data_IF_902306152408
#
_entry.id   IF_902306152408
#
_cell.length_a   1.000
_cell.length_b   1.000
_cell.length_c   1.000
_cell.angle_alpha   90.00
_cell.angle_beta   90.00
_cell.angle_gamma   90.00
#
_symmetry.space_group_name_H-M   'P 1'
#
loop_
_entity.id
_entity.type
_entity.pdbx_description
1 polymer ?
#
# COMPACT_ATOMS: atom_id res chain seq x y z
N UNK A 1 15.92 -7.41 -32.67
CA UNK A 1 16.95 -7.68 -33.63
C UNK A 1 16.61 -7.84 -35.22
N UNK A 2 17.24 -7.49 -36.35
CA UNK A 2 16.36 -6.94 -36.89
C UNK A 2 16.95 -8.23 -38.54
N UNK A 3 17.80 -8.42 -37.94
CA UNK A 3 18.28 -10.42 -38.30
C UNK A 3 17.32 -11.33 -38.37
N UNK A 4 17.28 -11.47 -37.23
CA UNK A 4 15.95 -12.73 -36.80
C UNK A 4 14.63 -12.30 -37.55
N UNK A 5 13.80 -11.44 -37.80
CA UNK A 5 13.32 -10.99 -38.58
C UNK A 5 12.76 -10.97 -40.04
N UNK A 6 14.00 -11.28 -40.35
CA UNK A 6 14.51 -11.03 -41.68
C UNK A 6 14.90 -12.76 -42.21
N UNK A 7 15.40 -13.18 -41.09
CA UNK A 7 15.29 -15.37 -41.39
C UNK A 7 14.12 -15.91 -40.81
N UNK A 8 13.03 -15.17 -40.20
CA UNK A 8 11.77 -15.49 -39.96
C UNK A 8 10.66 -15.81 -41.13
N UNK A 9 10.83 -14.36 -41.86
CA UNK A 9 10.09 -14.65 -42.26
C UNK A 9 9.98 -15.51 -44.55
N UNK A 10 11.60 -15.24 -44.13
CA UNK A 10 12.37 -16.74 -45.21
C UNK A 10 12.06 -18.34 -45.13
N UNK A 11 11.49 -18.23 -44.22
CA UNK A 11 10.48 -19.68 -43.81
C UNK A 11 9.41 -20.07 -44.37
N UNK A 12 8.54 -18.61 -44.20
CA UNK A 12 6.82 -19.21 -44.55
C UNK A 12 6.70 -19.32 -43.23
N UNK A 13 7.28 -19.57 -42.17
CA UNK A 13 6.29 -19.86 -40.67
C UNK A 13 6.26 -18.66 -39.83
N UNK A 14 4.91 -18.47 -39.88
CA UNK A 14 5.05 -17.30 -38.89
C UNK A 14 4.70 -17.91 -37.15
N UNK A 15 5.39 -17.29 -36.57
CA UNK A 15 5.63 -17.69 -34.61
C UNK A 15 4.47 -16.73 -34.51
N UNK A 16 3.64 -18.22 -33.54
CA UNK A 16 2.32 -17.12 -33.05
C UNK A 16 2.89 -16.35 -31.80
N UNK A 17 2.36 -15.41 -31.45
CA UNK A 17 2.75 -14.17 -30.35
C UNK A 17 2.80 -14.97 -29.59
N UNK A 18 3.61 -14.29 -28.44
CA UNK A 18 3.94 -14.91 -26.93
C UNK A 18 3.17 -14.59 -26.05
N UNK A 19 2.21 -13.38 -26.42
CA UNK A 19 1.77 -13.27 -25.24
C UNK A 19 0.17 -11.87 -26.64
N UNK A 20 -0.83 -13.07 -25.92
CA UNK A 20 -2.45 -12.33 -27.14
C UNK A 20 -3.49 -12.75 -26.27
N UNK A 21 -5.09 -12.27 -26.74
CA UNK A 21 -5.71 -12.70 -26.01
C UNK A 21 -6.15 -14.25 -27.03
N UNK A 22 -7.25 -14.55 -25.93
CA UNK A 22 -7.00 -16.41 -27.25
C UNK A 22 -8.12 -16.64 -28.26
N UNK A 23 -8.74 -15.31 -28.06
CA UNK A 23 -9.74 -15.22 -29.87
C UNK A 23 -8.87 -13.99 -30.55
N UNK A 24 -7.54 -13.80 -30.35
CA UNK A 24 -7.22 -13.23 -31.41
C UNK A 24 -6.20 -13.87 -31.87
N UNK A 25 -5.27 -15.02 -31.22
CA UNK A 25 -4.65 -16.28 -31.40
C UNK A 25 -5.46 -16.94 -32.68
N UNK A 26 -6.56 -17.26 -31.97
CA UNK A 26 -7.68 -18.33 -32.64
C UNK A 26 -7.95 -17.89 -34.24
N UNK A 27 -8.52 -15.98 -34.13
CA UNK A 27 -8.29 -15.27 -35.41
C UNK A 27 -7.10 -15.31 -36.48
N UNK A 28 -6.11 -15.23 -35.79
CA UNK A 28 -4.83 -15.45 -37.22
C UNK A 28 -4.52 -17.12 -37.29
N UNK A 29 -5.68 -18.17 -36.95
CA UNK A 29 -5.14 -19.62 -37.10
C UNK A 29 -4.00 -20.17 -36.67
N UNK A 30 -3.99 -19.51 -35.48
CA UNK A 30 -3.00 -20.37 -34.24
C UNK A 30 -4.03 -21.36 -33.32
N UNK A 31 -3.00 -22.31 -32.86
CA UNK A 31 -4.17 -23.15 -31.64
C UNK A 31 -2.96 -21.88 -30.52
N UNK A 32 -4.51 -21.49 -29.55
CA UNK A 32 -4.03 -21.52 -28.24
C UNK A 32 -3.24 -21.89 -26.98
N UNK A 33 -1.80 -22.38 -27.47
CA UNK A 33 -1.05 -23.19 -26.61
C UNK A 33 -0.33 -22.23 -25.68
N UNK A 34 0.22 -22.63 -24.02
CA UNK A 34 0.50 -21.85 -23.40
C UNK A 34 -0.32 -21.83 -21.99
N UNK A 35 0.21 -20.91 -21.14
CA UNK A 35 -0.38 -20.72 -19.90
C UNK A 35 -1.68 -19.58 -20.06
N UNK A 36 -2.85 -19.89 -19.07
CA UNK A 36 -4.20 -18.93 -19.47
C UNK A 36 -3.76 -17.95 -18.02
N UNK A 37 -4.00 -16.46 -18.72
CA UNK A 37 -4.23 -15.29 -17.48
C UNK A 37 -5.51 -14.45 -17.74
N UNK A 38 -6.63 -15.26 -17.64
CA UNK A 38 -8.01 -14.34 -17.87
C UNK A 38 -8.49 -14.52 -19.37
N UNK A 39 -8.22 -13.53 -19.78
CA UNK A 39 -8.62 -13.84 -21.57
C UNK A 39 -7.30 -14.06 -22.39
N UNK A 40 -6.03 -14.10 -22.23
CA UNK A 40 -4.37 -14.01 -22.29
C UNK A 40 -4.03 -15.56 -22.53
N UNK A 41 -3.23 -15.77 -23.52
CA UNK A 41 -2.60 -16.98 -23.58
C UNK A 41 -1.34 -16.46 -23.51
N UNK A 42 -0.38 -16.86 -22.92
CA UNK A 42 1.27 -16.77 -22.69
C UNK A 42 2.48 -17.62 -23.13
N UNK A 43 3.15 -17.21 -23.94
CA UNK A 43 4.01 -18.29 -23.64
C UNK A 43 4.80 -18.49 -22.21
N UNK A 44 4.99 -19.76 -21.57
CA UNK A 44 5.43 -20.22 -20.02
C UNK A 44 6.89 -19.59 -19.92
N UNK A 45 7.64 -19.88 -20.48
CA UNK A 45 9.15 -19.17 -20.28
C UNK A 45 9.14 -17.79 -20.69
N UNK A 46 8.59 -16.75 -21.91
CA UNK A 46 8.06 -15.97 -21.77
C UNK A 46 7.68 -14.97 -20.53
N UNK A 47 6.61 -16.19 -19.99
CA UNK A 47 5.71 -15.74 -18.95
C UNK A 47 6.49 -15.44 -17.40
N UNK A 48 7.45 -16.55 -17.46
CA UNK A 48 8.04 -16.72 -16.20
C UNK A 48 9.64 -15.78 -15.91
N UNK A 49 10.25 -15.21 -17.37
CA UNK A 49 11.28 -14.23 -17.30
C UNK A 49 10.67 -12.63 -17.00
N UNK A 50 8.95 -12.55 -17.41
CA UNK A 50 9.00 -11.34 -17.37
C UNK A 50 8.21 -11.18 -15.38
N UNK A 51 8.06 -12.26 -14.81
CA UNK A 51 8.17 -12.29 -12.85
C UNK A 51 9.32 -12.33 -12.70
N UNK A 52 10.21 -12.27 -13.15
CA UNK A 52 11.48 -12.44 -12.31
C UNK A 52 11.99 -10.87 -12.82
N UNK A 53 12.05 -10.03 -13.98
CA UNK A 53 12.20 -8.65 -14.03
C UNK A 53 11.44 -8.00 -13.51
N UNK A 54 9.84 -8.14 -13.34
CA UNK A 54 9.23 -7.88 -12.66
C UNK A 54 9.56 -7.31 -11.17
N UNK A 55 9.90 -8.77 -10.53
CA UNK A 55 10.08 -8.49 -8.81
C UNK A 55 11.70 -7.91 -8.95
N UNK A 56 12.66 -7.94 -9.90
CA UNK A 56 14.13 -6.99 -10.27
C UNK A 56 13.73 -5.62 -10.41
N UNK A 57 12.43 -5.41 -11.36
CA UNK A 57 12.43 -4.07 -11.72
C UNK A 57 11.55 -2.89 -10.46
N UNK A 58 10.90 -3.67 -9.56
CA UNK A 58 10.30 -3.53 -7.97
C UNK A 58 11.35 -3.02 -7.33
N UNK A 59 12.01 -4.09 -7.07
CA UNK A 59 13.57 -3.47 -6.38
C UNK A 59 14.45 -2.23 -6.87
N UNK A 60 14.67 -2.43 -8.10
CA UNK A 60 15.25 -1.36 -8.52
C UNK A 60 14.85 0.02 -8.14
N UNK A 61 13.35 -0.05 -8.22
CA UNK A 61 12.62 1.24 -8.14
C UNK A 61 12.81 1.19 -6.89
N UNK A 62 12.56 0.81 -6.09
CA UNK A 62 12.98 0.67 -4.85
C UNK A 62 14.14 1.27 -4.00
N UNK A 63 15.08 0.92 -4.59
CA UNK A 63 16.56 1.40 -4.22
C UNK A 63 16.48 2.66 -4.81
N UNK A 64 16.21 3.30 -5.81
CA UNK A 64 16.34 4.35 -6.32
C UNK A 64 15.35 5.25 -5.47
N UNK A 65 14.16 5.26 -5.17
CA UNK A 65 12.66 5.83 -4.97
C UNK A 65 12.76 5.65 -3.23
N UNK A 66 13.58 5.55 -2.33
CA UNK A 66 13.63 5.26 -1.18
C UNK A 66 12.15 5.47 -0.11
N UNK A 67 11.45 6.70 -0.87
CA UNK A 67 10.50 6.97 0.38
C UNK A 67 8.97 6.39 -0.52
N UNK A 68 9.13 6.02 -2.11
CA UNK A 68 7.93 6.07 -2.86
C UNK A 68 7.28 4.94 -2.13
N UNK A 69 5.64 5.14 -2.91
CA UNK A 69 4.84 4.02 -2.47
C UNK A 69 4.78 2.38 -2.84
N UNK A 70 5.46 2.75 -3.78
CA UNK A 70 5.77 1.62 -5.02
C UNK A 70 5.70 2.32 -6.50
N UNK A 71 6.48 1.20 -7.15
CA UNK A 71 6.19 1.73 -8.56
C UNK A 71 4.73 1.49 -9.05
N UNK A 72 4.44 2.62 -10.15
CA UNK A 72 3.45 2.55 -10.86
C UNK A 72 3.11 1.39 -11.75
N UNK A 73 2.01 1.18 -11.73
CA UNK A 73 1.67 -0.55 -12.86
C UNK A 73 1.80 0.13 -13.92
N UNK A 74 1.09 0.84 -14.15
CA UNK A 74 1.68 1.54 -15.99
C UNK A 74 3.02 2.10 -16.24
N UNK A 75 3.61 1.94 -15.46
CA UNK A 75 4.98 2.35 -15.36
C UNK A 75 5.83 0.66 -16.10
N UNK A 76 5.32 0.19 -14.55
CA UNK A 76 5.93 -1.81 -15.02
C UNK A 76 5.23 -2.47 -16.09
N UNK A 77 4.11 -1.76 -16.57
CA UNK A 77 3.60 -2.54 -17.78
C UNK A 77 4.61 -1.78 -19.13
N UNK A 78 4.61 -0.88 -19.26
CA UNK A 78 5.64 -0.09 -20.42
C UNK A 78 7.06 -1.14 -19.79
N UNK A 79 7.54 -0.58 -18.86
CA UNK A 79 9.13 -1.33 -18.64
C UNK A 79 9.49 -3.01 -19.15
N UNK A 80 8.44 -3.66 -18.56
CA UNK A 80 8.06 -4.86 -19.02
C UNK A 80 7.21 -5.18 -20.63
N UNK A 81 6.98 -4.18 -21.41
CA UNK A 81 6.79 -4.40 -22.76
C UNK A 81 5.47 -4.66 -23.00
N UNK A 82 4.58 -4.74 -21.56
CA UNK A 82 3.16 -5.84 -21.63
C UNK A 82 1.69 -5.58 -22.29
N UNK A 83 0.95 -5.93 -22.86
CA UNK A 83 0.73 -4.97 -23.61
C UNK A 83 -0.82 -4.77 -22.67
N UNK A 84 -1.23 -5.04 -21.53
CA UNK A 84 -2.52 -4.95 -20.65
C UNK A 84 -1.96 -4.67 -19.67
N UNK A 85 -2.56 -3.65 -18.34
CA UNK A 85 -2.19 -3.80 -16.82
C UNK A 85 -2.76 -4.82 -16.21
N UNK A 86 -3.72 -5.74 -16.67
CA UNK A 86 -4.07 -6.58 -15.97
C UNK A 86 -3.20 -7.93 -15.70
N UNK A 87 -2.12 -7.97 -16.48
CA UNK A 87 -0.94 -8.64 -16.99
C UNK A 87 0.25 -8.54 -15.85
N UNK A 88 -0.01 -7.44 -15.33
CA UNK A 88 1.34 -6.80 -14.21
C UNK A 88 0.76 -7.36 -13.07
N UNK A 89 -0.76 -7.15 -12.47
CA UNK A 89 -0.99 -7.42 -11.79
C UNK A 89 -0.94 -9.10 -11.76
N UNK A 90 -1.27 -10.00 -12.68
CA UNK A 90 -1.55 -11.01 -12.78
C UNK A 90 0.15 -12.07 -12.73
N UNK A 91 1.15 -11.42 -12.83
CA UNK A 91 2.88 -11.36 -13.04
C UNK A 91 2.70 -11.34 -11.49
N UNK A 92 2.44 -10.42 -10.46
CA UNK A 92 3.04 -10.12 -9.25
C UNK A 92 1.76 -11.45 -7.98
N UNK A 93 1.27 -12.06 -8.82
CA UNK A 93 0.27 -13.15 -7.85
C UNK A 93 1.81 -14.02 -7.54
N UNK A 94 1.82 -14.50 -6.69
CA UNK A 94 2.79 -15.42 -5.93
C UNK A 94 4.66 -14.56 -5.96
N UNK A 95 4.41 -14.16 -5.99
CA UNK A 95 5.84 -13.13 -5.91
C UNK A 95 6.15 -12.64 -4.81
N UNK A 96 5.07 -12.57 -3.80
CA UNK A 96 5.12 -11.92 -2.78
C UNK A 96 5.24 -10.59 -2.58
N UNK A 97 4.80 -9.84 -3.39
CA UNK A 97 4.57 -7.99 -4.02
C UNK A 97 3.45 -7.97 -3.79
N UNK A 98 2.95 -6.42 -2.79
CA UNK A 98 2.04 -6.08 -3.15
C UNK A 98 1.57 -4.93 -3.71
N UNK A 99 0.08 -4.90 -4.28
CA UNK A 99 -0.67 -4.16 -5.02
C UNK A 99 -1.33 -3.50 -3.75
N UNK A 100 -0.84 -1.66 -4.27
CA UNK A 100 -1.92 -1.14 -3.93
C UNK A 100 -2.06 0.47 -4.48
N UNK A 101 -3.40 0.99 -4.66
CA UNK A 101 -3.56 2.33 -5.19
C UNK A 101 -2.65 2.38 -6.20
N UNK A 102 -2.80 1.37 -7.73
CA UNK A 102 -2.55 1.30 -8.80
C UNK A 102 -0.61 0.99 -8.64
N UNK A 103 -0.18 0.70 -7.41
CA UNK A 103 1.59 0.48 -6.88
C UNK A 103 1.83 -0.93 -6.81
N UNK A 104 3.04 -1.24 -6.92
CA UNK A 104 3.04 -2.14 -6.54
C UNK A 104 4.88 -2.44 -5.61
N UNK A 105 4.86 -3.05 -4.66
CA UNK A 105 5.94 -2.65 -4.33
C UNK A 105 6.38 -4.00 -3.24
N UNK A 106 7.35 -3.89 -2.62
CA UNK A 106 8.07 -4.85 -1.49
C UNK A 106 7.07 -4.84 -0.28
N UNK A 107 6.54 -6.00 0.10
CA UNK A 107 5.76 -5.71 1.53
C UNK A 107 7.27 -5.25 2.72
N UNK A 108 6.77 -4.18 3.59
CA UNK A 108 7.43 -4.47 4.83
C UNK A 108 8.68 -3.64 4.67
N UNK A 109 8.69 -2.63 3.45
CA UNK A 109 10.42 -2.27 2.92
C UNK A 109 10.48 -1.15 4.52
N UNK A 110 12.16 -1.63 4.25
CA UNK A 110 12.59 -0.61 5.39
C UNK A 110 12.39 1.14 5.20
N UNK A 111 12.39 1.86 6.08
CA UNK A 111 12.35 2.82 6.19
C UNK A 111 13.80 3.65 5.80
N UNK A 112 14.49 4.54 5.01
CA UNK A 112 15.33 4.98 4.86
C UNK A 112 16.27 5.49 6.23
N UNK A 113 17.20 5.33 6.29
CA UNK A 113 17.77 5.56 7.59
C UNK A 113 17.69 7.30 7.67
N UNK A 114 18.13 8.51 7.26
CA UNK A 114 17.13 9.64 7.39
C UNK A 114 15.94 9.85 7.83
N UNK A 115 15.16 8.76 7.61
CA UNK A 115 13.91 8.84 7.79
C UNK A 115 13.55 7.61 9.53
N UNK A 116 14.19 6.82 9.33
CA UNK A 116 14.65 5.75 10.77
C UNK A 116 14.33 6.52 11.88
N UNK A 117 15.21 7.61 12.15
CA UNK A 117 15.73 8.21 13.13
C UNK A 117 14.77 8.75 13.73
N UNK A 118 13.99 9.84 13.22
CA UNK A 118 13.16 10.72 13.51
C UNK A 118 11.67 9.75 13.43
N UNK A 119 11.43 8.63 12.92
CA UNK A 119 10.32 8.00 13.11
C UNK A 119 10.26 7.58 14.46
N UNK A 120 11.46 6.69 15.10
CA UNK A 120 11.89 6.41 16.06
C UNK A 120 11.69 7.27 17.39
N UNK A 121 12.15 9.06 17.22
CA UNK A 121 12.14 9.50 17.81
C UNK A 121 10.86 9.82 18.14
N UNK A 122 9.82 10.09 17.22
CA UNK A 122 8.70 9.97 17.41
C UNK A 122 7.34 9.01 17.81
N UNK A 123 8.25 7.32 17.58
CA UNK A 123 7.47 6.54 18.75
C UNK A 123 7.96 6.57 19.68
N UNK A 124 9.10 7.12 20.48
CA UNK A 124 9.06 7.59 22.01
C UNK A 124 8.57 8.37 22.24
N UNK A 125 8.24 9.23 21.61
CA UNK A 125 7.48 10.66 22.26
C UNK A 125 6.26 10.25 22.07
N UNK A 126 5.35 9.64 21.38
CA UNK A 126 4.18 8.92 21.39
C UNK A 126 4.19 7.30 21.98
N UNK A 127 5.35 6.44 22.54
CA UNK A 127 5.09 6.08 23.67
C UNK A 127 4.98 6.55 24.85
N UNK A 128 5.48 7.82 25.40
CA UNK A 128 5.30 8.55 26.61
C UNK A 128 3.80 9.09 26.51
N UNK A 129 3.22 9.85 25.21
CA UNK A 129 2.09 10.55 25.16
C UNK A 129 1.07 10.03 23.91
N UNK A 130 0.77 8.76 24.30
CA UNK A 130 0.08 8.43 22.99
C UNK A 130 -1.12 9.18 22.22
N UNK A 131 -1.59 9.95 22.56
CA UNK A 131 -2.66 10.90 22.37
C UNK A 131 -2.38 12.47 22.10
N UNK A 132 -1.02 12.83 22.27
CA UNK A 132 -0.33 13.99 21.75
C UNK A 132 0.40 13.93 20.69
N UNK A 133 -0.54 13.59 19.63
CA UNK A 133 -0.18 13.82 18.15
C UNK A 133 0.69 15.22 17.97
N UNK A 134 1.62 15.01 16.92
CA UNK A 134 2.70 16.60 16.86
C UNK A 134 1.55 16.85 16.23
N UNK A 135 2.09 18.73 16.00
CA UNK A 135 1.93 19.44 15.36
C UNK A 135 2.66 19.47 13.80
N UNK A 136 2.24 20.45 12.77
CA UNK A 136 2.79 20.65 11.63
C UNK A 136 4.20 21.27 12.20
N UNK A 137 4.79 21.78 13.04
CA UNK A 137 5.73 22.49 13.72
C UNK A 137 6.65 21.68 14.18
N UNK A 138 6.19 20.91 14.86
CA UNK A 138 7.04 19.67 15.44
C UNK A 138 7.78 18.75 14.63
N UNK A 139 6.28 18.27 13.37
CA UNK A 139 6.72 17.22 12.09
C UNK A 139 8.26 17.84 11.62
N UNK A 140 7.87 18.92 11.44
CA UNK A 140 8.83 19.66 10.21
C UNK A 140 10.22 20.16 11.35
N UNK A 141 10.57 19.99 12.24
CA UNK A 141 11.44 19.92 13.06
C UNK A 141 12.08 18.23 13.11
N UNK A 142 11.29 17.65 12.64
CA UNK A 142 11.84 16.27 12.67
C UNK A 142 12.28 15.87 10.91
N UNK A 143 11.88 16.71 10.62
CA UNK A 143 12.06 16.53 8.94
C UNK A 143 11.29 15.36 8.92
N UNK A 144 10.19 15.17 9.08
CA UNK A 144 8.89 14.36 8.66
C UNK A 144 8.17 15.24 7.96
N UNK A 145 7.82 15.25 6.58
CA UNK A 145 7.40 16.08 5.65
C UNK A 145 5.94 14.56 5.00
N UNK A 146 4.68 14.76 4.43
CA UNK A 146 3.82 14.32 4.39
C UNK A 146 4.61 12.74 3.32
N UNK A 147 5.32 12.21 3.09
CA UNK A 147 5.76 11.51 1.88
C UNK A 147 6.79 10.76 3.14
N UNK A 148 7.15 11.24 4.40
CA UNK A 148 8.11 10.26 5.04
C UNK A 148 7.11 9.96 5.91
N UNK A 149 6.14 10.62 6.65
CA UNK A 149 4.75 10.02 7.26
C UNK A 149 4.20 8.45 6.49
N UNK A 150 3.75 9.26 5.64
CA UNK A 150 3.27 8.09 4.71
C UNK A 150 4.07 6.58 4.56
N UNK A 151 4.92 6.89 4.18
CA UNK A 151 6.02 5.74 4.53
C UNK A 151 6.26 5.41 5.75
N UNK A 152 5.89 5.67 7.01
CA UNK A 152 5.74 5.23 7.77
C UNK A 152 4.01 4.49 8.67
N UNK A 153 3.67 5.27 8.03
CA UNK A 153 2.27 4.96 8.15
C UNK A 153 2.07 3.22 6.84
N UNK A 154 2.15 3.50 5.86
CA UNK A 154 2.87 1.93 5.10
C UNK A 154 3.59 1.33 5.89
N UNK A 155 4.81 1.12 6.52
CA UNK A 155 5.67 0.25 7.48
C UNK A 155 4.68 0.09 8.63
N UNK A 156 3.67 0.43 8.83
CA UNK A 156 2.85 -0.01 9.92
C UNK A 156 3.70 0.32 11.63
N UNK A 157 4.36 1.35 11.33
CA UNK A 157 5.05 2.41 12.15
C UNK A 157 4.02 3.10 13.18
N UNK A 158 3.29 3.79 12.31
CA UNK A 158 2.42 5.28 12.85
C UNK A 158 1.30 4.33 12.24
N UNK A 159 -0.12 5.19 12.50
CA UNK A 159 -1.35 5.49 11.95
C UNK A 159 -1.56 6.73 12.03
N UNK A 160 -2.24 7.11 10.61
CA UNK A 160 -3.04 8.09 10.26
C UNK A 160 -4.37 8.34 10.63
N UNK A 161 -4.77 9.22 11.61
CA UNK A 161 -6.15 8.93 12.27
C UNK A 161 -7.04 9.92 11.17
N UNK A 162 -6.27 11.06 10.89
CA UNK A 162 -6.97 12.24 10.35
C UNK A 162 -6.07 12.63 9.41
N UNK A 163 -6.44 14.08 8.02
CA UNK A 163 -5.00 14.70 7.72
C UNK A 163 -4.57 15.44 8.96
N UNK A 164 -3.04 15.17 8.43
CA UNK A 164 -2.70 16.01 9.56
C UNK A 164 -1.89 15.43 11.05
N UNK A 165 -2.94 14.41 11.11
CA UNK A 165 -3.08 13.79 12.63
C UNK A 165 -2.46 12.33 12.46
N UNK A 166 -1.27 11.84 12.88
CA UNK A 166 -0.68 10.85 13.35
C UNK A 166 -0.49 10.22 14.40
N UNK A 167 -0.69 9.31 14.79
CA UNK A 167 -0.44 8.35 16.44
C UNK A 167 0.16 7.12 16.17
N UNK A 168 0.61 7.00 17.22
CA UNK A 168 1.80 5.50 17.14
C UNK A 168 0.26 4.31 16.89
N UNK A 169 1.51 3.16 16.54
CA UNK A 169 0.99 2.38 15.97
C UNK A 169 0.07 1.42 16.77
N UNK A 170 -0.20 1.21 17.95
CA UNK A 170 -1.28 0.73 19.02
C UNK A 170 -2.24 1.75 19.32
N UNK A 171 -2.27 2.73 18.90
CA UNK A 171 -3.06 4.07 19.12
C UNK A 171 -4.80 3.48 19.55
N UNK A 172 -5.44 2.67 18.29
CA UNK A 172 -6.87 2.69 18.51
C UNK A 172 -6.98 1.34 19.65
N UNK A 173 -6.05 0.32 19.95
CA UNK A 173 -6.10 -0.28 20.94
C UNK A 173 -5.88 0.25 22.64
N UNK A 174 -4.83 1.55 22.64
CA UNK A 174 -5.02 1.91 23.61
C UNK A 174 -5.74 3.43 24.05
N UNK A 175 -6.30 3.36 22.87
CA UNK A 175 -7.83 4.06 22.89
C UNK A 175 -9.33 3.86 23.74
N UNK A 176 -9.13 2.57 23.30
CA UNK A 176 -10.10 1.49 23.70
C UNK A 176 -9.94 1.50 25.60
N UNK A 177 -8.66 0.64 25.71
CA UNK A 177 -8.17 0.41 27.17
C UNK A 177 -8.89 1.68 27.90
N UNK A 178 -8.03 2.96 27.57
CA UNK A 178 -8.16 3.86 28.32
C UNK A 178 -10.08 4.46 28.61
N UNK A 179 -10.94 4.35 27.41
CA UNK A 179 -11.84 4.50 27.60
C UNK A 179 -12.68 3.67 27.78
N UNK A 180 -12.36 1.67 28.17
CA UNK A 180 -12.95 1.05 29.22
C UNK A 180 -13.11 1.80 30.57
N UNK A 181 -12.26 2.47 31.30
CA UNK A 181 -12.20 3.14 32.28
C UNK A 181 -13.33 4.28 32.40
N UNK A 182 -14.06 4.35 31.34
CA UNK A 182 -15.04 6.13 31.13
C UNK A 182 -16.40 5.61 31.58
N UNK A 183 -16.62 6.17 32.48
CA UNK A 183 -18.50 5.93 32.39
C UNK A 183 -19.38 5.75 31.23
N UNK A 184 -19.93 4.85 31.42
CA UNK A 184 -20.85 4.63 29.88
C UNK A 184 -22.34 5.09 29.78
N UNK A 185 -23.02 5.88 29.27
CA UNK A 185 -22.55 5.99 27.65
C UNK A 185 -21.44 7.24 28.19
N UNK A 186 -20.33 7.43 27.24
CA UNK A 186 -19.64 8.66 27.26
C UNK A 186 -19.99 9.91 26.17
N UNK A 187 -19.63 10.60 26.47
CA UNK A 187 -19.31 12.31 25.58
C UNK A 187 -18.09 12.54 24.94
N UNK A 188 -18.07 12.89 24.01
CA UNK A 188 -16.37 13.50 23.76
C UNK A 188 -15.95 14.05 24.67
N UNK A 189 -16.43 15.18 25.02
CA UNK A 189 -15.32 16.12 26.84
C UNK A 189 -15.48 15.02 27.54
N UNK A 190 -16.24 13.65 28.02
CA UNK A 190 -15.33 12.70 28.56
C UNK A 190 -14.36 11.78 28.14
N UNK A 191 -14.35 11.49 27.02
CA UNK A 191 -13.18 10.94 26.40
C UNK A 191 -12.21 11.46 26.01
N UNK A 192 -12.04 12.79 25.55
CA UNK A 192 -11.21 14.11 25.81
C UNK A 192 -10.23 14.02 26.79
N UNK A 193 -10.96 14.41 27.71
CA UNK A 193 -10.36 14.27 29.30
C UNK A 193 -9.70 12.56 29.94
N UNK A 194 -9.87 11.79 29.45
CA UNK A 194 -9.70 10.32 29.69
C UNK A 194 -8.52 10.11 28.98
N UNK A 195 -8.28 10.51 27.64
CA UNK A 195 -7.21 10.39 26.72
C UNK A 195 -6.25 11.61 27.02
N UNK A 196 -6.58 12.45 27.77
CA UNK A 196 -5.16 13.83 27.68
C UNK A 196 -5.21 14.26 26.37
N UNK A 197 -6.27 14.67 25.31
CA UNK A 197 -5.77 14.97 24.35
C UNK A 197 -6.86 16.20 24.14
N UNK A 198 -6.50 16.70 22.45
CA UNK A 198 -7.28 17.72 22.04
C UNK A 198 -8.64 17.46 21.37
N UNK A 199 -9.65 18.16 20.95
CA UNK A 199 -10.54 17.55 19.95
C UNK A 199 -10.22 17.36 18.76
N UNK A 200 -8.81 17.79 17.91
CA UNK A 200 -8.47 18.14 16.55
C UNK A 200 -8.09 16.36 16.49
N UNK A 201 -7.85 15.62 17.87
CA UNK A 201 -7.07 14.32 17.75
C UNK A 201 -8.37 13.48 18.59
N UNK A 202 -9.06 13.83 19.17
CA UNK A 202 -10.28 12.99 19.86
C UNK A 202 -11.39 12.84 19.03
N UNK A 203 -12.16 13.58 18.65
CA UNK A 203 -13.17 13.36 17.70
C UNK A 203 -12.75 12.20 16.50
N UNK A 204 -11.34 12.21 15.12
CA UNK A 204 -11.26 11.25 14.43
C UNK A 204 -10.76 10.48 15.59
N UNK A 205 -10.51 10.58 16.19
CA UNK A 205 -9.79 8.83 16.67
C UNK A 205 -11.09 8.40 17.35
N UNK A 206 -12.29 8.64 17.62
CA UNK A 206 -13.60 8.27 18.23
C UNK A 206 -14.30 7.60 16.65
N UNK A 207 -14.00 8.58 15.94
CA UNK A 207 -14.88 8.66 14.18
C UNK A 207 -14.38 6.82 13.84
N UNK A 208 -12.96 6.45 13.77
CA UNK A 208 -11.79 5.86 13.47
C UNK A 208 -12.04 4.76 14.28
N UNK A 209 -12.56 4.68 15.49
CA UNK A 209 -13.07 3.51 16.79
C UNK A 209 -13.94 2.87 16.30
N UNK A 210 -15.52 3.98 15.74
CA UNK A 210 -16.67 4.28 15.44
C UNK A 210 -16.90 3.06 14.23
N UNK A 211 -15.66 3.66 13.29
CA UNK A 211 -15.62 2.65 11.90
C UNK A 211 -14.74 1.35 11.83
N UNK A 212 -14.79 1.21 13.35
CA UNK A 212 -13.66 -0.28 13.51
C UNK A 212 -15.13 -1.12 14.01
N UNK A 213 -15.86 -0.53 14.60
CA UNK A 213 -17.24 -1.05 15.42
C UNK A 213 -16.25 -1.14 16.74
N UNK A 214 -15.25 -0.78 17.49
CA UNK A 214 -14.80 -0.36 19.04
C UNK A 214 -15.66 0.34 19.76
N UNK A 215 -16.04 1.47 19.43
CA UNK A 215 -17.46 2.09 20.08
C UNK A 215 -18.52 2.19 18.89
N UNK A 216 -19.54 2.58 19.89
CA UNK A 216 -20.68 2.54 18.97
C UNK A 216 -21.72 4.21 19.09
N UNK A 217 -21.96 5.25 18.53
CA UNK A 217 -22.07 6.69 18.51
C UNK A 217 -23.80 6.27 18.37
N UNK A 218 -24.56 7.05 19.76
CA UNK A 218 -25.61 7.43 19.60
C UNK A 218 -26.41 8.66 19.08
N UNK A 219 -27.74 8.35 18.74
CA UNK A 219 -28.77 9.61 18.31
C UNK A 219 -28.62 10.82 19.33
N UNK A 220 -28.16 10.59 20.76
CA UNK A 220 -27.70 11.99 21.60
C UNK A 220 -26.05 12.36 21.25
N UNK A 221 -25.44 11.55 20.41
CA UNK A 221 -24.12 11.98 20.40
C UNK A 221 -23.41 11.62 21.26
N UNK A 222 -23.97 10.23 22.48
CA UNK A 222 -22.89 9.81 23.00
C UNK A 222 -22.59 8.85 22.74
N UNK A 223 -21.12 7.52 22.92
CA UNK A 223 -20.98 6.49 22.35
C UNK A 223 -20.98 5.88 23.79
N UNK A 224 -21.21 4.54 23.51
CA UNK A 224 -20.32 3.04 24.09
C UNK A 224 -19.71 2.37 23.57
N UNK A 225 -18.59 1.95 24.59
CA UNK A 225 -17.91 0.74 24.41
C UNK A 225 -18.78 -0.54 23.67
N UNK A 226 -18.56 -0.92 22.72
CA UNK A 226 -18.98 -2.61 21.84
C UNK A 226 -18.22 -3.45 22.76
N UNK A 227 -18.83 -4.34 23.32
CA UNK A 227 -18.10 -5.74 23.65
C UNK A 227 -17.47 -6.57 22.62
#
# INVERSE_FOLDING_TARGET
DARARAAELATGRVRAPLCAPEKDLRAMGFEPVGERVGEWVVDATWWSDRREELVSAVARWSAEHDIAAGMPTEELRRDLDLPAIELVTALAAGTGLEIADGRIRTPGAALPDRVEKAVSTLEDWLAAEPFRAPDADELAELHLGAKELAAAVRAGRLVKIADGVVLGPNAYQRAAESLAGVPQPFTVAAAKRALDTTRRVAVPLLEALDARGVTRRRPDGTRLLTR
#
